data_IF_036697596296
#
_entry.id   IF_036697596296
#
_cell.length_a   1.000
_cell.length_b   1.000
_cell.length_c   1.000
_cell.angle_alpha   90.00
_cell.angle_beta   90.00
_cell.angle_gamma   90.00
#
_symmetry.space_group_name_H-M   'P 1'
#
loop_
_entity.id
_entity.type
_entity.pdbx_description
1 polymer ?
#
# COMPACT_ATOMS: atom_id res chain seq x y z
N UNK A 1 -24.67 -28.09 -15.70
CA UNK A 1 -23.25 -27.67 -15.09
C UNK A 1 -23.32 -25.99 -15.27
N UNK A 2 -23.55 -25.45 -14.52
CA UNK A 2 -22.99 -24.10 -14.38
C UNK A 2 -21.20 -24.09 -14.54
N UNK A 3 -21.11 -23.36 -15.16
CA UNK A 3 -19.37 -23.13 -15.09
C UNK A 3 -19.64 -22.16 -13.83
N UNK A 4 -19.01 -22.42 -12.70
CA UNK A 4 -18.15 -21.13 -11.85
C UNK A 4 -17.07 -20.32 -12.43
N UNK A 5 -17.59 -19.31 -12.74
CA UNK A 5 -16.44 -18.16 -13.44
C UNK A 5 -15.67 -17.66 -11.58
N UNK A 6 -14.40 -18.51 -11.86
CA UNK A 6 -14.06 -17.52 -10.52
C UNK A 6 -14.08 -15.93 -10.75
N UNK A 7 -14.88 -15.75 -9.98
CA UNK A 7 -15.09 -14.28 -9.36
C UNK A 7 -13.59 -13.75 -9.59
N UNK A 8 -13.04 -12.79 -10.68
CA UNK A 8 -12.24 -11.86 -10.45
C UNK A 8 -12.19 -10.83 -9.37
N UNK A 9 -10.85 -11.10 -8.58
CA UNK A 9 -10.68 -10.25 -7.43
C UNK A 9 -10.39 -9.23 -7.89
N UNK A 10 -11.18 -8.27 -7.44
CA UNK A 10 -11.16 -6.13 -8.10
C UNK A 10 -11.57 -5.72 -7.06
N UNK A 11 -10.32 -5.05 -6.51
CA UNK A 11 -10.93 -3.91 -5.64
C UNK A 11 -12.25 -3.02 -5.60
N UNK A 12 -12.89 -3.14 -5.14
CA UNK A 12 -14.76 -2.45 -4.95
C UNK A 12 -14.51 -0.65 -4.98
N UNK A 13 -15.43 -0.41 -5.59
CA UNK A 13 -15.59 1.71 -5.50
C UNK A 13 -15.31 1.44 -4.15
N UNK A 14 -16.02 1.21 -3.46
CA UNK A 14 -15.93 1.57 -2.11
C UNK A 14 -14.82 1.23 -0.99
N UNK A 15 -14.13 -0.40 -1.47
CA UNK A 15 -12.48 0.09 -0.81
C UNK A 15 -12.14 0.75 -1.14
N UNK A 16 -11.85 1.42 -2.48
CA UNK A 16 -10.96 2.32 -3.30
C UNK A 16 -11.25 3.46 -2.40
N UNK A 17 -12.64 4.16 -1.91
CA UNK A 17 -12.94 5.58 -1.34
C UNK A 17 -11.74 5.10 0.48
N UNK A 18 -12.34 3.90 1.17
CA UNK A 18 -12.20 4.06 2.33
C UNK A 18 -10.55 4.00 1.93
N UNK A 19 -9.93 3.24 1.15
CA UNK A 19 -8.33 3.33 1.45
C UNK A 19 -7.79 4.77 1.08
N UNK A 20 -8.36 5.71 0.36
CA UNK A 20 -8.03 7.14 -0.15
C UNK A 20 -8.09 7.80 0.89
N UNK A 21 -9.37 7.62 2.21
CA UNK A 21 -9.97 8.21 3.16
C UNK A 21 -8.94 8.04 4.00
N UNK A 22 -8.37 6.67 4.32
CA UNK A 22 -7.07 6.25 5.31
C UNK A 22 -6.13 6.89 4.19
N UNK A 23 -5.49 6.66 3.48
CA UNK A 23 -4.45 7.75 3.25
C UNK A 23 -4.43 9.22 3.82
N UNK A 24 -5.14 10.00 3.07
CA UNK A 24 -5.17 11.27 3.46
C UNK A 24 -5.09 11.37 5.00
N UNK A 25 -6.15 10.76 5.41
CA UNK A 25 -6.07 11.10 7.56
C UNK A 25 -4.39 10.97 8.11
N UNK A 26 -3.98 9.62 7.58
CA UNK A 26 -2.53 9.07 7.43
C UNK A 26 -1.67 10.50 7.19
N UNK A 27 -2.24 11.00 5.97
CA UNK A 27 -1.01 12.46 5.17
C UNK A 27 -1.39 13.41 6.55
N UNK A 28 -2.35 13.88 6.73
CA UNK A 28 -2.80 15.10 7.50
C UNK A 28 -1.67 15.06 8.72
N UNK A 29 -2.01 13.60 9.37
CA UNK A 29 -1.86 13.06 11.11
C UNK A 29 -0.15 13.10 11.09
N UNK A 30 0.47 12.82 10.25
CA UNK A 30 2.07 12.30 9.97
C UNK A 30 3.32 13.30 9.08
N UNK A 31 2.97 14.24 8.32
CA UNK A 31 3.50 15.03 7.22
C UNK A 31 2.65 16.54 8.09
N UNK A 32 4.08 16.85 8.27
CA UNK A 32 3.50 18.73 8.37
C UNK A 32 4.10 19.35 6.86
N UNK A 33 4.81 18.95 6.11
CA UNK A 33 4.85 19.53 4.81
C UNK A 33 4.12 18.87 3.73
N UNK A 34 3.59 19.88 2.96
CA UNK A 34 2.99 19.54 1.44
C UNK A 34 3.41 18.66 0.52
N UNK A 35 4.62 18.78 0.69
CA UNK A 35 5.46 18.05 -0.21
C UNK A 35 6.03 16.70 -0.09
N UNK A 36 5.58 16.08 1.16
CA UNK A 36 5.60 14.89 1.36
C UNK A 36 4.47 14.39 2.04
N UNK A 37 4.30 13.25 1.46
CA UNK A 37 2.49 12.42 1.38
C UNK A 37 2.71 10.99 0.84
N UNK A 38 1.70 10.43 1.41
CA UNK A 38 1.67 8.64 0.53
C UNK A 38 0.26 9.11 -0.46
N UNK A 39 0.20 8.30 -1.65
CA UNK A 39 -0.50 8.45 -2.71
C UNK A 39 -0.58 6.96 -2.99
N UNK A 40 -2.31 6.63 -3.33
CA UNK A 40 -2.48 5.42 -3.85
C UNK A 40 -2.69 5.79 -5.53
N UNK A 41 -2.40 4.12 -6.35
CA UNK A 41 -3.08 4.06 -7.48
C UNK A 41 -4.07 2.67 -7.49
N UNK A 42 -4.73 2.24 -8.29
CA UNK A 42 -5.85 1.05 -8.22
C UNK A 42 -5.55 0.48 -9.63
N UNK A 43 -5.40 -0.83 -10.23
CA UNK A 43 -5.20 -2.09 -11.14
C UNK A 43 -5.84 -3.13 -10.52
N UNK A 44 -6.96 -3.67 -10.74
CA UNK A 44 -7.55 -4.93 -10.80
C UNK A 44 -7.57 -4.95 -9.31
N UNK A 45 -6.84 -6.45 -8.62
CA UNK A 45 -6.79 -6.16 -7.56
C UNK A 45 -5.90 -6.01 -6.88
N UNK A 46 -4.85 -5.23 -6.99
CA UNK A 46 -3.45 -4.07 -6.32
C UNK A 46 -4.07 -2.56 -6.78
N UNK A 47 -3.70 -2.40 -5.00
CA UNK A 47 -3.08 -0.88 -4.40
C UNK A 47 -1.37 -0.93 -4.38
N UNK A 48 -1.14 0.35 -5.36
CA UNK A 48 -0.03 0.60 -5.28
C UNK A 48 0.11 1.51 -4.43
N UNK A 49 0.74 1.45 -2.98
CA UNK A 49 1.44 2.82 -2.19
C UNK A 49 2.51 3.32 -2.76
N UNK A 50 2.64 4.87 -2.92
CA UNK A 50 3.23 5.28 -3.33
C UNK A 50 3.62 6.41 -2.69
N UNK A 51 4.98 7.26 -2.64
CA UNK A 51 5.31 8.59 -1.17
C UNK A 51 6.02 9.22 -2.45
N UNK A 52 5.45 10.58 -2.08
CA UNK A 52 6.20 11.61 -2.08
C UNK A 52 7.38 11.82 -1.48
N UNK A 53 8.74 11.82 -1.44
CA UNK A 53 9.46 12.40 -0.87
C UNK A 53 10.37 13.52 -1.58
N UNK A 54 9.67 14.60 -0.61
CA UNK A 54 10.04 16.63 -1.41
C UNK A 54 10.04 16.41 -2.39
N UNK A 55 8.69 16.07 -3.25
CA UNK A 55 8.00 16.55 -4.42
C UNK A 55 8.68 15.16 -5.31
N UNK A 56 9.35 14.52 -5.14
CA UNK A 56 9.62 13.22 -5.88
C UNK A 56 8.46 11.74 -5.36
N UNK A 57 7.68 11.22 -6.23
CA UNK A 57 7.07 10.19 -5.99
C UNK A 57 7.55 9.01 -6.38
N UNK A 58 8.11 8.25 -5.59
CA UNK A 58 8.61 6.85 -5.90
C UNK A 58 7.23 5.50 -5.09
N UNK A 59 7.90 4.37 -5.35
CA UNK A 59 7.07 3.46 -5.03
C UNK A 59 7.71 2.37 -3.87
N UNK A 60 6.78 2.37 -2.81
CA UNK A 60 6.87 1.75 -1.43
C UNK A 60 6.26 0.32 -0.90
N UNK A 61 5.09 0.25 -1.42
CA UNK A 61 4.36 -0.78 -1.45
C UNK A 61 3.27 -1.12 -2.74
N UNK A 62 3.16 -2.45 -2.82
CA UNK A 62 2.22 -2.43 -3.74
C UNK A 62 1.35 -4.06 -3.11
N UNK A 63 0.26 -3.46 -2.59
CA UNK A 63 -0.72 -4.53 -1.54
C UNK A 63 -1.36 -5.20 -2.71
N UNK A 64 -1.89 -6.43 -1.99
CA UNK A 64 -2.85 -6.80 -2.93
C UNK A 64 -4.24 -7.16 -2.35
N UNK A 65 -5.53 -7.18 -2.70
CA UNK A 65 -6.46 -7.07 -2.23
C UNK A 65 -7.27 -8.54 -1.67
N UNK A 66 -7.46 -9.00 -1.16
CA UNK A 66 -7.89 -10.40 -0.76
C UNK A 66 -9.58 -10.39 -0.62
N UNK A 67 -10.22 -9.26 -0.26
CA UNK A 67 -11.58 -9.49 -0.18
C UNK A 67 -11.73 -8.35 1.28
N UNK A 68 -11.45 -8.20 2.16
CA UNK A 68 -11.45 -7.42 2.59
C UNK A 68 -10.55 -6.28 3.45
N UNK A 69 -10.65 -5.06 3.92
CA UNK A 69 -10.23 -3.74 4.19
C UNK A 69 -9.20 -3.54 4.65
N UNK A 70 -8.99 -5.19 5.46
CA UNK A 70 -8.16 -5.33 7.69
C UNK A 70 -7.12 -6.39 6.44
N UNK A 71 -7.36 -7.18 5.15
CA UNK A 71 -7.03 -8.40 4.89
C UNK A 71 -5.80 -7.79 3.79
N UNK A 72 -4.78 -6.98 3.66
CA UNK A 72 -3.81 -6.80 2.58
C UNK A 72 -2.87 -8.14 2.46
N UNK A 73 -2.33 -8.62 1.35
CA UNK A 73 -1.13 -9.23 1.59
C UNK A 73 0.02 -7.86 0.99
N UNK A 74 1.30 -7.96 1.42
CA UNK A 74 2.20 -6.70 1.06
C UNK A 74 3.47 -7.63 0.46
N UNK A 75 3.83 -6.18 -0.29
CA UNK A 75 4.87 -6.72 -0.80
C UNK A 75 6.15 -5.27 -0.98
N UNK A 76 7.22 -5.20 -0.51
CA UNK A 76 8.03 -4.17 -0.32
C UNK A 76 8.67 -3.80 -1.78
N UNK A 77 8.55 -2.46 -2.02
CA UNK A 77 9.51 -2.38 -3.28
C UNK A 77 10.59 -2.24 -3.29
N UNK A 78 11.66 -2.66 -3.56
CA UNK A 78 13.54 -2.98 -3.41
C UNK A 78 13.91 -2.09 -4.24
N UNK A 79 14.86 -1.18 -3.63
CA UNK A 79 15.43 -0.16 -4.50
C UNK A 79 16.73 -0.84 -5.38
N UNK A 80 17.30 -1.56 -4.68
CA UNK A 80 18.50 -2.28 -5.33
C UNK A 80 17.77 -3.74 -6.26
N UNK A 81 16.77 -3.74 -6.79
CA UNK A 81 16.02 -4.89 -8.07
C UNK A 81 15.24 -4.31 -8.88
N UNK A 82 14.48 -2.92 -8.45
CA UNK A 82 13.65 -1.84 -8.73
C UNK A 82 12.29 -2.93 -9.19
N UNK A 83 12.29 -3.81 -8.10
CA UNK A 83 10.98 -5.11 -8.07
C UNK A 83 10.18 -4.93 -6.78
N UNK A 84 9.02 -5.35 -6.66
CA UNK A 84 7.70 -5.42 -5.38
C UNK A 84 8.53 -6.97 -5.05
N UNK A 85 9.04 -7.45 -4.02
CA UNK A 85 8.98 -8.49 -3.18
C UNK A 85 8.01 -8.81 -2.43
N UNK A 86 6.77 -9.97 -2.33
CA UNK A 86 5.78 -9.80 -1.35
C UNK A 86 6.97 -11.12 -0.56
N UNK A 87 8.29 -11.72 -0.93
CA UNK A 87 9.02 -12.60 0.53
C UNK A 87 9.54 -12.04 1.32
N UNK A 88 9.89 -11.10 0.73
CA UNK A 88 10.74 -9.80 1.85
C UNK A 88 10.20 -9.37 2.99
N UNK A 89 10.00 -10.31 4.31
CA UNK A 89 9.93 -9.65 5.24
C UNK A 89 10.77 -9.61 6.67
N UNK A 90 12.01 -9.23 6.30
CA UNK A 90 13.19 -8.70 6.98
C UNK A 90 13.51 -7.25 6.97
N UNK A 91 13.00 -6.61 6.79
CA UNK A 91 13.07 -5.31 6.69
C UNK A 91 12.68 -3.74 7.84
N UNK A 92 13.61 -3.04 8.23
CA UNK A 92 13.09 -1.87 8.96
C UNK A 92 11.32 -1.93 9.53
N UNK A 93 10.72 -2.15 10.33
CA UNK A 93 9.05 -1.68 9.65
C UNK A 93 8.19 -2.55 9.54
N UNK A 94 8.67 -3.89 9.29
CA UNK A 94 8.10 -5.30 8.64
C UNK A 94 7.41 -5.24 9.98
N UNK A 95 7.30 -5.76 11.04
CA UNK A 95 6.60 -5.57 12.51
C UNK A 95 4.94 -4.71 12.43
N UNK A 96 4.88 -3.38 11.58
CA UNK A 96 3.64 -2.70 11.53
C UNK A 96 2.51 -3.74 9.82
N UNK A 97 2.98 -5.10 9.69
CA UNK A 97 2.44 -5.24 8.74
C UNK A 97 1.31 -6.16 9.41
N UNK A 98 0.00 -5.34 9.50
CA UNK A 98 -1.06 -6.10 10.27
C UNK A 98 -1.82 -6.55 9.61
N UNK A 99 -2.10 -6.20 7.94
CA UNK A 99 -3.12 -6.84 7.24
C UNK A 99 -3.70 -5.74 6.74
N UNK A 100 -3.76 -4.15 7.44
CA UNK A 100 -4.17 -3.11 6.97
C UNK A 100 -3.41 -1.61 6.28
N UNK A 101 -3.81 -1.11 5.14
CA UNK A 101 -3.59 0.27 4.50
C UNK A 101 -2.44 1.16 5.45
N UNK A 102 -2.56 1.27 6.85
CA UNK A 102 -1.98 1.96 7.82
C UNK A 102 -0.92 1.71 8.27
N UNK A 103 -0.68 0.20 8.39
CA UNK A 103 0.28 -0.91 8.82
C UNK A 103 1.60 -0.46 7.76
N UNK A 104 1.13 -0.70 6.24
CA UNK A 104 1.84 -0.17 5.36
C UNK A 104 2.64 1.11 5.13
N UNK A 105 1.81 2.19 5.60
CA UNK A 105 2.03 3.60 5.75
C UNK A 105 3.31 3.63 6.86
N UNK A 106 3.00 2.97 7.97
CA UNK A 106 3.85 3.12 8.96
C UNK A 106 5.30 2.37 8.28
N UNK A 107 4.99 1.22 8.02
CA UNK A 107 6.23 0.14 7.29
C UNK A 107 7.09 0.57 6.76
N UNK A 108 6.37 1.74 5.72
CA UNK A 108 7.24 2.38 4.39
C UNK A 108 7.95 3.60 5.04
N UNK A 109 7.56 4.31 6.19
CA UNK A 109 8.27 5.54 6.69
C UNK A 109 9.63 5.08 7.60
N UNK A 110 9.51 3.35 8.36
CA UNK A 110 11.01 2.63 8.64
C UNK A 110 11.83 2.31 7.88
N UNK A 111 11.00 1.97 6.77
CA UNK A 111 12.10 1.00 5.49
C UNK A 111 12.75 1.91 4.98
N UNK A 112 11.57 3.17 4.69
CA UNK A 112 12.46 4.20 4.23
C UNK A 112 12.29 5.78 4.37
N UNK A 113 13.40 5.88 5.29
CA UNK A 113 13.31 7.48 6.40
C UNK A 113 13.33 8.62 5.27
N UNK A 114 12.73 9.25 5.74
CA UNK A 114 12.75 11.03 4.90
C UNK A 114 13.58 11.53 5.52
#
# INVERSE_FOLDING_TARGET
MKKHGKDKIEVLEEIKKNVIEIVDQFNRKYFSRDDCFYTVRFEGKYCYLDRSDYGRIGPIFRLTYTGAIDKWKYAIFKWSSEQYDPNEFYFPGSNYLDGTIEGAMRAGLEAYPI
#
